data_IF_347570432191
#
_entry.id   IF_347570432191
#
_cell.length_a   1.000
_cell.length_b   1.000
_cell.length_c   1.000
_cell.angle_alpha   90.00
_cell.angle_beta   90.00
_cell.angle_gamma   90.00
#
_symmetry.space_group_name_H-M   'P 1'
#
loop_
_entity.id
_entity.type
_entity.pdbx_description
1 polymer ?
#
# COMPACT_ATOMS: atom_id res chain seq x y z
N UNK A 1 -21.40 38.17 21.34
CA UNK A 1 -20.76 38.49 20.08
C UNK A 1 -19.43 37.60 20.09
N UNK A 2 -19.40 36.24 19.23
CA UNK A 2 -19.93 36.07 18.32
C UNK A 2 -19.63 36.57 17.16
N UNK A 3 -18.26 36.15 17.04
CA UNK A 3 -17.76 36.59 15.86
C UNK A 3 -18.19 35.20 14.61
N UNK A 4 -18.60 35.16 14.13
CA UNK A 4 -19.17 33.64 13.00
C UNK A 4 -17.74 33.13 12.58
N UNK A 5 -16.57 32.07 12.60
CA UNK A 5 -16.36 31.67 11.69
C UNK A 5 -17.19 30.75 10.45
N UNK A 6 -17.39 31.52 9.48
CA UNK A 6 -18.17 31.23 8.79
C UNK A 6 -17.44 29.19 8.21
N UNK A 7 -18.08 28.32 8.34
CA UNK A 7 -17.65 27.64 7.89
C UNK A 7 -18.46 27.00 6.46
N UNK A 8 -17.66 27.82 5.50
CA UNK A 8 -17.55 27.32 3.95
C UNK A 8 -16.80 26.44 3.71
N UNK A 9 -16.84 25.04 4.24
CA UNK A 9 -16.33 23.87 3.09
C UNK A 9 -17.45 22.52 3.59
N UNK A 10 -18.37 22.93 3.57
CA UNK A 10 -19.77 22.28 3.54
C UNK A 10 -20.61 22.39 1.74
N UNK A 11 -20.31 21.45 0.96
CA UNK A 11 -21.39 21.08 0.00
C UNK A 11 -20.97 20.73 -1.34
N UNK A 12 -20.05 19.77 -2.13
CA UNK A 12 -20.17 19.25 -2.50
C UNK A 12 -19.22 18.03 -3.12
N UNK A 13 -18.97 17.42 -2.26
CA UNK A 13 -18.09 15.97 -2.06
C UNK A 13 -18.49 14.57 -1.66
N UNK A 14 -19.88 14.65 -1.74
CA UNK A 14 -20.87 13.09 -1.15
C UNK A 14 -21.69 12.98 -1.65
N UNK A 15 -21.22 12.69 -3.63
CA UNK A 15 -21.60 12.75 -4.11
C UNK A 15 -20.73 11.48 -4.84
N UNK A 16 -21.97 10.39 -5.31
CA UNK A 16 -21.46 9.19 -5.70
C UNK A 16 -21.19 9.05 -7.51
N UNK A 17 -20.07 8.87 -7.85
CA UNK A 17 -19.87 8.88 -9.16
C UNK A 17 -20.67 7.56 -10.13
N UNK A 18 -22.26 8.13 -10.46
CA UNK A 18 -22.92 7.04 -10.70
C UNK A 18 -21.85 7.06 -12.27
N UNK A 19 -20.91 7.15 -12.88
CA UNK A 19 -20.45 7.31 -14.58
C UNK A 19 -19.48 6.12 -13.96
N UNK A 20 -18.84 6.51 -12.98
CA UNK A 20 -17.58 5.21 -12.64
C UNK A 20 -18.19 3.79 -10.90
N UNK A 21 -19.18 3.28 -11.38
CA UNK A 21 -19.81 2.25 -10.52
C UNK A 21 -18.83 1.10 -11.09
N UNK A 22 -18.18 0.21 -10.22
CA UNK A 22 -17.87 -1.29 -10.58
C UNK A 22 -18.27 -2.23 -9.50
N UNK A 23 -18.68 -3.17 -10.03
CA UNK A 23 -19.03 -4.47 -9.09
C UNK A 23 -17.82 -4.68 -8.99
N UNK A 24 -17.46 -5.58 -7.53
CA UNK A 24 -16.53 -6.25 -6.75
C UNK A 24 -16.67 -7.36 -7.28
N UNK A 25 -16.39 -8.58 -7.42
CA UNK A 25 -16.09 -10.03 -7.08
C UNK A 25 -14.65 -10.06 -7.36
N UNK A 26 -14.82 -11.15 -6.08
CA UNK A 26 -13.38 -11.86 -4.83
C UNK A 26 -13.53 -13.33 -5.47
N UNK A 27 -12.50 -13.63 -6.34
CA UNK A 27 -12.23 -15.15 -6.64
C UNK A 27 -11.07 -15.63 -5.55
N UNK A 28 -11.54 -16.74 -5.17
CA UNK A 28 -10.20 -17.11 -4.35
C UNK A 28 -9.67 -18.69 -4.45
N UNK A 29 -8.79 -19.51 -4.53
CA UNK A 29 -8.58 -20.79 -4.65
C UNK A 29 -8.62 -21.06 -3.22
N UNK A 30 -8.16 -20.12 -1.99
CA UNK A 30 -8.01 -20.59 -0.25
C UNK A 30 -6.49 -21.02 -0.33
N UNK A 31 -5.57 -21.32 -1.41
CA UNK A 31 -4.01 -21.99 -1.37
C UNK A 31 -3.33 -20.73 -1.97
N UNK A 32 -3.38 -20.46 -3.23
CA UNK A 32 -2.50 -19.73 -3.77
C UNK A 32 -3.12 -18.25 -3.73
N UNK A 33 -4.10 -17.61 -3.99
CA UNK A 33 -4.61 -16.41 -4.14
C UNK A 33 -5.75 -15.96 -4.34
N UNK A 34 -6.10 -14.44 -4.63
CA UNK A 34 -7.12 -13.93 -4.64
C UNK A 34 -7.08 -13.39 -5.57
N UNK A 35 -8.16 -13.10 -6.26
CA UNK A 35 -8.43 -12.39 -8.04
C UNK A 35 -9.52 -11.79 -7.40
N UNK A 36 -9.26 -10.03 -7.40
CA UNK A 36 -10.43 -9.23 -7.52
C UNK A 36 -10.63 -8.54 -8.78
N UNK A 37 -12.20 -8.81 -9.35
CA UNK A 37 -12.66 -8.27 -10.77
C UNK A 37 -13.32 -7.20 -10.64
N UNK A 38 -12.71 -6.07 -10.86
CA UNK A 38 -13.69 -4.78 -10.95
C UNK A 38 -14.39 -5.08 -12.53
N UNK A 39 -15.67 -5.59 -12.50
CA UNK A 39 -16.55 -5.07 -13.77
C UNK A 39 -17.17 -3.91 -13.54
N UNK A 40 -16.95 -3.39 -14.54
CA UNK A 40 -17.91 -1.61 -14.55
C UNK A 40 -18.76 -2.04 -15.00
N UNK A 41 -19.91 -1.15 -14.04
CA UNK A 41 -21.32 -1.13 -14.04
C UNK A 41 -21.99 0.15 -14.25
N UNK A 42 -22.83 0.11 -14.82
CA UNK A 42 -23.87 1.59 -15.53
C UNK A 42 -24.55 1.86 -13.75
N UNK A 43 -25.15 3.11 -13.43
CA UNK A 43 -26.06 3.61 -12.70
C UNK A 43 -27.39 2.90 -12.37
N UNK A 44 -27.81 1.98 -13.36
CA UNK A 44 -28.96 0.70 -13.37
C UNK A 44 -28.25 -0.58 -13.29
N UNK A 45 -26.85 -0.45 -12.40
CA UNK A 45 -26.30 -1.80 -11.80
C UNK A 45 -26.13 -2.99 -13.18
N UNK A 46 -26.25 -2.73 -14.24
CA UNK A 46 -26.22 -3.47 -15.40
C UNK A 46 -24.44 -3.52 -16.11
N UNK A 47 -23.80 -4.68 -16.12
CA UNK A 47 -22.33 -4.78 -16.66
C UNK A 47 -22.52 -3.96 -17.76
N UNK A 48 -21.58 -3.13 -17.91
CA UNK A 48 -20.79 -2.04 -18.78
C UNK A 48 -19.77 -2.51 -19.90
N UNK A 49 -20.44 -2.98 -21.29
CA UNK A 49 -19.72 -3.75 -22.06
C UNK A 49 -18.47 -2.74 -22.88
N UNK A 50 -18.53 -1.31 -22.42
CA UNK A 50 -18.02 -0.20 -23.21
C UNK A 50 -16.81 0.17 -22.34
N UNK A 51 -16.65 -0.42 -21.27
CA UNK A 51 -15.32 -0.33 -20.05
C UNK A 51 -14.88 -1.67 -20.08
N UNK A 52 -12.91 -2.14 -20.15
CA UNK A 52 -12.75 -2.95 -20.01
C UNK A 52 -12.63 -3.74 -18.19
N UNK A 53 -13.11 -4.54 -18.19
CA UNK A 53 -13.02 -5.35 -16.63
C UNK A 53 -11.86 -4.96 -16.16
N UNK A 54 -11.18 -5.34 -14.62
CA UNK A 54 -10.06 -4.98 -14.65
C UNK A 54 -10.27 -6.13 -13.26
N UNK A 55 -8.84 -6.33 -13.68
CA UNK A 55 -8.63 -7.88 -12.60
C UNK A 55 -7.29 -7.63 -12.09
N UNK A 56 -7.00 -7.90 -10.59
CA UNK A 56 -6.15 -7.36 -9.56
C UNK A 56 -6.03 -8.99 -9.01
N UNK A 57 -4.52 -8.94 -9.21
CA UNK A 57 -4.20 -10.21 -8.11
C UNK A 57 -4.05 -10.09 -6.21
N UNK A 58 -4.23 -10.85 -5.70
CA UNK A 58 -4.00 -10.53 -4.19
C UNK A 58 -3.09 -11.55 -4.09
N UNK A 59 -2.12 -11.67 -3.34
CA UNK A 59 -0.75 -12.41 -3.06
C UNK A 59 -0.45 -12.44 -1.46
N UNK A 60 -0.84 -13.32 -0.63
CA UNK A 60 0.08 -13.28 0.78
C UNK A 60 1.43 -13.80 1.06
N UNK A 61 2.26 -13.05 0.97
CA UNK A 61 3.73 -14.09 1.20
C UNK A 61 4.20 -14.53 2.74
N UNK A 62 4.71 -15.15 3.14
CA UNK A 62 5.19 -15.65 4.07
C UNK A 62 6.44 -15.22 4.42
N UNK A 63 6.76 -13.83 4.98
CA UNK A 63 8.22 -13.20 5.46
C UNK A 63 8.80 -13.38 6.75
N UNK A 64 9.85 -13.33 6.31
CA UNK A 64 10.65 -13.30 8.21
C UNK A 64 9.89 -12.07 8.95
N UNK A 65 9.15 -11.10 8.09
CA UNK A 65 8.67 -10.19 9.23
C UNK A 65 7.37 -10.50 9.35
N UNK A 66 6.89 -11.43 8.76
CA UNK A 66 5.63 -11.42 8.88
C UNK A 66 4.73 -12.15 7.34
N UNK A 67 3.18 -12.23 7.42
CA UNK A 67 2.51 -11.81 5.93
C UNK A 67 2.94 -10.89 5.20
N UNK A 68 3.18 -10.59 4.47
CA UNK A 68 2.99 -9.29 3.71
C UNK A 68 2.12 -9.74 2.31
N UNK A 69 1.27 -8.84 1.99
CA UNK A 69 -0.09 -8.66 1.34
C UNK A 69 0.65 -8.19 -0.15
N UNK A 70 0.45 -8.78 -1.54
CA UNK A 70 0.83 -8.37 -2.29
C UNK A 70 0.03 -7.85 -3.02
N UNK A 71 -0.11 -6.79 -3.87
CA UNK A 71 -1.26 -6.56 -4.50
C UNK A 71 -0.96 -6.55 -6.50
N UNK A 72 -1.03 -7.11 -7.40
CA UNK A 72 -1.03 -7.06 -8.80
C UNK A 72 -1.75 -6.51 -9.65
N UNK A 73 -1.56 -6.36 -11.03
CA UNK A 73 -2.89 -6.16 -11.71
C UNK A 73 -2.63 -7.45 -12.96
N UNK A 74 -3.94 -7.78 -13.28
CA UNK A 74 -3.41 -8.82 -14.15
C UNK A 74 -3.96 -8.35 -15.52
N UNK A 75 -3.63 -8.47 -16.46
CA UNK A 75 -3.92 -7.99 -17.93
C UNK A 75 -4.81 -9.19 -18.61
N UNK A 76 -6.02 -9.37 -18.33
CA UNK A 76 -6.90 -10.56 -18.78
C UNK A 76 -8.10 -9.39 -19.21
N UNK A 77 -9.05 -10.41 -20.51
CA UNK A 77 -10.23 -10.51 -20.68
C UNK A 77 -11.41 -11.48 -20.29
N UNK A 78 -10.76 -11.72 -19.65
CA UNK A 78 -11.78 -13.05 -18.28
C UNK A 78 -11.10 -13.80 -17.67
N UNK A 79 -11.70 -14.20 -16.71
CA UNK A 79 -11.10 -14.93 -15.18
C UNK A 79 -10.27 -15.95 -15.52
N UNK A 80 -10.93 -16.73 -16.92
CA UNK A 80 -9.95 -18.09 -16.60
C UNK A 80 -8.04 -17.32 -17.84
N UNK A 81 -8.35 -16.32 -18.41
CA UNK A 81 -7.14 -16.02 -18.55
C UNK A 81 -6.25 -14.80 -17.34
N UNK A 82 -6.86 -14.81 -16.87
CA UNK A 82 -6.45 -13.89 -15.29
C UNK A 82 -6.75 -14.92 -14.91
N UNK A 83 -6.56 -16.07 -14.33
CA UNK A 83 -5.91 -17.05 -13.36
C UNK A 83 -4.97 -17.77 -14.45
N UNK A 84 -4.85 -18.05 -15.42
CA UNK A 84 -3.84 -18.42 -16.54
C UNK A 84 -2.75 -17.39 -16.40
N UNK A 85 -2.63 -16.42 -16.29
CA UNK A 85 -1.66 -14.60 -16.25
C UNK A 85 -1.37 -14.50 -14.59
N UNK A 86 -2.09 -15.12 -13.50
CA UNK A 86 -1.81 -14.76 -12.32
C UNK A 86 -0.68 -14.81 -11.42
N UNK A 87 -0.18 -16.25 -12.34
CA UNK A 87 1.44 -16.91 -12.01
C UNK A 87 2.18 -15.47 -12.37
N UNK A 88 2.66 -15.34 -13.50
CA UNK A 88 3.63 -14.15 -13.85
C UNK A 88 3.11 -13.05 -13.65
N UNK A 89 1.86 -12.16 -13.25
CA UNK A 89 1.66 -10.97 -12.55
C UNK A 89 2.08 -10.93 -11.25
N UNK A 90 2.08 -12.16 -10.52
CA UNK A 90 2.33 -12.64 -9.07
C UNK A 90 4.14 -11.97 -8.93
N UNK A 91 4.42 -12.67 -9.84
CA UNK A 91 6.49 -12.68 -9.77
C UNK A 91 6.21 -11.26 -10.27
N UNK A 92 6.00 -10.92 -11.33
CA UNK A 92 6.37 -9.17 -11.46
C UNK A 92 5.68 -8.08 -10.60
N UNK A 93 4.74 -8.59 -9.77
CA UNK A 93 3.93 -7.91 -8.47
C UNK A 93 4.79 -7.92 -7.39
N UNK A 94 4.97 -9.11 -6.92
CA UNK A 94 6.52 -9.09 -5.88
C UNK A 94 7.75 -8.49 -5.78
N UNK A 95 7.84 -8.81 -7.30
CA UNK A 95 9.26 -7.58 -7.52
C UNK A 95 9.25 -6.05 -7.63
N UNK A 96 7.91 -5.81 -8.22
CA UNK A 96 7.44 -4.36 -7.56
C UNK A 96 7.41 -3.76 -6.20
N UNK A 97 6.48 -4.70 -5.64
CA UNK A 97 6.50 -4.41 -3.71
C UNK A 97 7.66 -4.45 -3.44
N UNK A 98 8.82 -5.55 -3.89
CA UNK A 98 9.65 -5.50 -3.10
C UNK A 98 10.78 -4.35 -3.06
N UNK A 99 10.66 -3.16 -4.26
CA UNK A 99 11.49 -2.42 -4.87
C UNK A 99 11.03 -1.70 -3.92
N UNK A 100 9.19 -1.33 -3.91
CA UNK A 100 8.71 -0.37 -2.94
C UNK A 100 9.18 -0.53 -1.85
N UNK A 101 8.79 -1.68 -1.24
CA UNK A 101 9.15 -1.93 0.38
C UNK A 101 10.46 -1.50 0.59
N UNK A 102 11.37 -1.04 -0.32
CA UNK A 102 13.20 -1.41 0.03
C UNK A 102 13.15 0.32 -0.22
N UNK A 103 12.58 0.96 -1.13
CA UNK A 103 12.57 2.72 -0.62
C UNK A 103 12.30 3.11 0.22
N UNK A 104 10.74 2.23 1.09
CA UNK A 104 10.18 2.58 2.24
C UNK A 104 10.89 2.48 3.48
N UNK A 105 11.99 1.19 2.80
CA UNK A 105 12.72 1.09 4.41
C UNK A 105 13.96 1.91 4.33
N UNK A 106 14.07 2.29 3.17
CA UNK A 106 15.64 3.49 2.83
C UNK A 106 15.19 4.70 3.47
N UNK A 107 13.69 5.21 2.95
CA UNK A 107 13.01 6.52 3.22
C UNK A 107 12.89 6.57 5.24
N UNK A 108 12.81 5.30 5.65
CA UNK A 108 12.48 4.79 7.17
C UNK A 108 14.07 4.98 7.75
N UNK A 109 14.63 4.69 7.33
CA UNK A 109 16.57 4.70 7.89
C UNK A 109 16.99 5.54 8.03
N UNK A 110 16.68 6.85 6.23
CA UNK A 110 16.91 7.80 6.22
C UNK A 110 16.74 8.88 7.04
N UNK A 111 15.88 8.81 8.02
CA UNK A 111 14.66 9.62 8.79
C UNK A 111 15.91 9.53 10.44
N UNK A 112 16.31 8.59 10.84
CA UNK A 112 17.59 7.90 11.70
C UNK A 112 18.58 8.53 11.67
N UNK A 113 19.16 8.99 10.87
CA UNK A 113 20.71 9.61 10.73
C UNK A 113 20.70 10.93 10.26
N UNK A 114 20.35 11.99 11.09
CA UNK A 114 21.14 13.66 10.43
C UNK A 114 22.65 13.08 11.70
N UNK A 115 23.87 13.33 11.09
CA UNK A 115 24.90 13.15 11.57
C UNK A 115 25.22 14.86 11.25
N UNK A 116 25.06 15.37 12.99
CA UNK A 116 25.08 16.84 13.17
C UNK A 116 24.44 17.53 14.14
N UNK A 117 23.67 16.46 15.74
CA UNK A 117 23.15 17.13 16.40
C UNK A 117 24.63 17.85 17.64
N UNK A 118 24.72 18.69 17.63
CA UNK A 118 25.66 19.07 18.67
C UNK A 118 25.09 19.22 20.24
N UNK A 119 24.61 17.44 20.79
CA UNK A 119 23.82 17.64 21.69
C UNK A 119 24.01 16.52 22.63
N UNK A 120 24.57 15.38 22.24
CA UNK A 120 25.18 14.23 22.79
C UNK A 120 26.48 14.75 23.99
N UNK A 121 26.01 15.54 24.88
CA UNK A 121 26.45 14.98 26.26
C UNK A 121 26.59 13.69 26.60
N UNK A 122 27.75 12.90 27.06
CA UNK A 122 27.53 11.79 27.56
C UNK A 122 27.18 12.24 29.28
N UNK A 123 26.59 11.50 29.88
CA UNK A 123 26.15 11.81 31.45
C UNK A 123 27.69 11.60 31.92
N UNK A 124 28.11 12.77 32.95
CA UNK A 124 29.33 12.42 33.60
C UNK A 124 29.11 11.87 34.35
N UNK A 125 30.05 10.33 34.48
CA UNK A 125 30.27 9.41 35.75
C UNK A 125 30.45 8.02 34.77
N UNK A 126 31.71 8.52 34.10
CA UNK A 126 32.39 6.74 34.21
C UNK A 126 34.10 7.01 34.26
N UNK A 127 34.45 6.87 35.28
CA UNK A 127 35.71 6.22 34.80
C UNK A 127 37.02 6.53 34.50
N UNK A 128 38.12 7.12 35.23
CA UNK A 128 39.56 7.55 34.62
C UNK A 128 40.46 7.82 36.11
N UNK A 129 40.69 7.09 36.80
CA UNK A 129 41.43 7.08 38.41
C UNK A 129 42.63 8.02 38.21
N UNK A 130 42.63 8.90 38.87
CA UNK A 130 43.71 9.89 39.11
C UNK A 130 44.63 9.32 39.86
N UNK A 131 45.89 8.49 39.08
CA UNK A 131 47.29 8.10 39.88
C UNK A 131 47.74 9.62 40.16
N UNK A 132 47.53 9.96 41.54
CA UNK A 132 48.92 10.81 42.05
C UNK A 132 50.16 10.31 41.68
N UNK A 133 51.32 10.48 41.60
CA UNK A 133 52.74 11.06 42.50
C UNK A 133 53.91 11.85 41.84
N UNK A 134 54.36 12.31 42.57
CA UNK A 134 54.22 13.06 43.68
C UNK A 134 55.23 14.66 43.12
#
# INVERSE_FOLDING_TARGET
MTEEVKTEAEKGQEQMDAANLFREEIYTDRKIGVIRCLVPVTAEGKVDESRKVIYTGEAQIMTQMGALPISFDIEADNLAAAVANYREAAKAGVEKTMKELQELRRAAASKIVVPGQPGFTPPEGAGGSGLVMP
#
